data_IF_692888969918
#
_entry.id   IF_692888969918
#
_cell.length_a   1.000
_cell.length_b   1.000
_cell.length_c   1.000
_cell.angle_alpha   90.00
_cell.angle_beta   90.00
_cell.angle_gamma   90.00
#
_symmetry.space_group_name_H-M   'P 1'
#
loop_
_entity.id
_entity.type
_entity.pdbx_description
1 polymer ?
#
# COMPACT_ATOMS: atom_id res chain seq x y z
N UNK A 1 20.74 -36.47 16.53
CA UNK A 1 20.39 -37.09 15.33
C UNK A 1 19.44 -37.54 14.98
N UNK A 2 18.15 -37.17 13.98
CA UNK A 2 16.85 -37.75 13.67
C UNK A 2 17.29 -39.00 12.89
N UNK A 3 17.24 -40.55 13.03
CA UNK A 3 17.72 -41.29 12.05
C UNK A 3 16.60 -41.95 11.46
N UNK A 4 16.57 -41.91 10.07
CA UNK A 4 15.44 -42.32 9.49
C UNK A 4 16.14 -44.25 8.81
N UNK A 5 15.48 -44.85 9.44
CA UNK A 5 16.26 -46.58 9.52
C UNK A 5 17.26 -46.72 9.40
N UNK A 6 18.32 -46.41 10.10
CA UNK A 6 19.57 -46.40 11.01
C UNK A 6 21.01 -45.75 9.79
N UNK A 7 19.99 -45.22 8.82
CA UNK A 7 21.21 -43.93 8.04
C UNK A 7 20.85 -42.79 8.46
N UNK A 8 22.10 -41.74 8.73
CA UNK A 8 21.86 -40.33 8.92
C UNK A 8 20.90 -39.87 8.07
N UNK A 9 20.02 -39.01 8.36
CA UNK A 9 19.13 -38.32 7.26
C UNK A 9 19.63 -37.60 6.50
N UNK A 10 20.75 -36.80 6.97
CA UNK A 10 21.49 -35.71 6.09
C UNK A 10 22.02 -36.38 4.94
N UNK A 11 22.80 -38.03 4.89
CA UNK A 11 23.78 -38.32 3.76
C UNK A 11 21.79 -38.83 2.86
N UNK A 12 20.56 -39.15 3.33
CA UNK A 12 19.73 -39.93 2.92
C UNK A 12 18.94 -38.50 1.81
N UNK A 13 18.96 -37.09 2.41
CA UNK A 13 18.46 -36.07 1.57
C UNK A 13 19.37 -35.93 0.49
N UNK A 14 21.28 -35.68 0.84
CA UNK A 14 21.76 -35.50 -0.42
C UNK A 14 21.83 -36.56 -1.40
N UNK A 15 21.49 -37.98 -1.37
CA UNK A 15 21.55 -38.77 -2.04
C UNK A 15 20.25 -38.36 -3.36
N UNK A 16 19.35 -37.82 -2.45
CA UNK A 16 18.31 -37.44 -3.01
C UNK A 16 18.07 -35.86 -3.62
N UNK A 17 18.71 -35.13 -3.53
CA UNK A 17 18.64 -33.43 -3.85
C UNK A 17 18.56 -33.57 -5.09
N UNK A 18 19.09 -34.38 -6.39
CA UNK A 18 19.03 -34.22 -7.25
C UNK A 18 17.29 -34.20 -7.79
N UNK A 19 16.84 -34.74 -7.28
CA UNK A 19 15.02 -34.99 -7.63
C UNK A 19 14.41 -33.98 -7.13
N UNK A 20 14.54 -33.32 -6.15
CA UNK A 20 14.06 -31.86 -5.93
C UNK A 20 14.36 -30.75 -6.76
N UNK A 21 15.60 -30.62 -7.03
CA UNK A 21 16.55 -29.74 -8.29
C UNK A 21 15.45 -29.92 -9.36
N UNK A 22 15.12 -31.07 -10.00
CA UNK A 22 14.44 -31.45 -11.12
C UNK A 22 12.69 -31.33 -10.68
N UNK A 23 12.30 -31.56 -10.03
CA UNK A 23 10.87 -31.27 -9.53
C UNK A 23 10.55 -29.78 -9.25
N UNK A 24 11.40 -29.14 -8.90
CA UNK A 24 11.97 -27.95 -9.11
C UNK A 24 11.46 -26.95 -10.08
N UNK A 25 12.50 -27.46 -11.18
CA UNK A 25 12.47 -26.85 -12.08
C UNK A 25 11.64 -26.97 -13.24
N UNK A 26 10.53 -28.35 -12.77
CA UNK A 26 9.40 -28.78 -13.88
C UNK A 26 8.63 -27.73 -13.56
N UNK A 27 8.37 -27.76 -11.99
CA UNK A 27 6.92 -27.00 -11.20
C UNK A 27 7.11 -25.52 -11.18
N UNK A 28 8.25 -25.38 -11.52
CA UNK A 28 8.41 -23.60 -11.41
C UNK A 28 7.46 -22.73 -11.97
N UNK A 29 6.90 -21.73 -11.82
CA UNK A 29 6.07 -20.99 -12.50
C UNK A 29 6.78 -19.66 -12.56
N UNK A 30 7.44 -19.58 -14.62
CA UNK A 30 8.16 -18.62 -15.21
C UNK A 30 7.99 -17.51 -14.47
N UNK A 31 6.63 -16.86 -14.49
CA UNK A 31 5.78 -15.57 -14.09
C UNK A 31 6.49 -15.22 -12.61
N UNK A 32 7.08 -16.06 -11.65
CA UNK A 32 7.46 -15.72 -10.32
C UNK A 32 8.55 -15.91 -10.41
N UNK A 33 9.28 -14.16 -9.24
CA UNK A 33 10.22 -14.04 -9.12
C UNK A 33 10.64 -14.56 -7.75
N UNK A 34 10.91 -16.30 -7.39
CA UNK A 34 10.88 -16.98 -6.53
C UNK A 34 12.62 -17.27 -6.46
N UNK A 35 13.28 -17.20 -5.33
CA UNK A 35 14.07 -17.84 -5.93
C UNK A 35 14.25 -19.60 -5.45
N UNK A 36 15.08 -20.22 -6.50
CA UNK A 36 14.87 -21.51 -6.57
C UNK A 36 15.17 -22.09 -5.26
N UNK A 37 15.91 -21.79 -4.11
CA UNK A 37 16.27 -22.52 -2.97
C UNK A 37 15.12 -22.29 -2.10
N UNK A 38 14.26 -21.42 -1.93
CA UNK A 38 13.33 -21.36 -1.02
C UNK A 38 12.24 -22.48 -1.59
N UNK A 39 12.18 -22.59 -2.92
CA UNK A 39 11.62 -24.10 -3.11
C UNK A 39 11.93 -25.13 -2.40
N UNK A 40 13.36 -25.53 -2.76
CA UNK A 40 14.15 -26.41 -2.94
C UNK A 40 13.64 -26.42 -0.89
N UNK A 41 14.17 -25.74 0.01
CA UNK A 41 13.65 -25.15 1.68
C UNK A 41 12.27 -26.38 1.87
N UNK A 42 11.35 -25.33 1.26
CA UNK A 42 9.79 -25.92 1.47
C UNK A 42 9.69 -27.26 0.99
N UNK A 43 10.38 -28.26 0.05
CA UNK A 43 10.62 -29.29 -0.56
C UNK A 43 11.00 -30.46 0.45
N UNK A 44 12.46 -29.58 0.91
CA UNK A 44 13.13 -30.52 2.01
C UNK A 44 12.20 -30.51 3.25
N UNK A 45 11.62 -29.43 3.85
CA UNK A 45 10.29 -29.68 4.77
C UNK A 45 9.60 -30.80 4.78
N UNK A 46 9.33 -30.93 3.81
CA UNK A 46 7.78 -31.71 3.60
C UNK A 46 8.57 -33.00 3.40
N UNK A 47 10.03 -33.57 2.78
CA UNK A 47 10.80 -34.73 2.66
C UNK A 47 10.80 -34.94 4.37
N UNK A 48 10.96 -34.12 5.37
CA UNK A 48 11.68 -35.06 6.53
C UNK A 48 10.32 -34.81 6.96
N UNK A 49 9.62 -34.42 6.86
CA UNK A 49 7.94 -35.11 7.35
C UNK A 49 7.47 -36.16 7.04
N UNK A 50 7.51 -36.57 5.70
CA UNK A 50 7.03 -37.48 4.84
C UNK A 50 8.72 -39.10 4.84
N UNK A 51 9.26 -38.84 5.19
CA UNK A 51 10.16 -39.63 5.30
C UNK A 51 9.91 -40.81 6.67
N UNK A 52 8.98 -39.72 7.68
CA UNK A 52 9.17 -40.51 9.48
C UNK A 52 7.99 -41.10 8.94
N UNK A 53 6.86 -40.76 7.62
CA UNK A 53 5.82 -41.94 7.60
C UNK A 53 5.82 -43.06 6.52
N UNK A 54 6.71 -43.05 5.75
CA UNK A 54 7.39 -43.85 4.65
C UNK A 54 7.34 -45.04 5.30
N UNK A 55 6.42 -45.74 5.09
CA UNK A 55 6.22 -47.37 4.77
C UNK A 55 7.13 -48.16 3.96
N UNK A 56 7.61 -48.84 4.42
CA UNK A 56 8.15 -49.91 3.29
C UNK A 56 8.34 -51.57 2.86
N UNK A 57 7.22 -51.76 3.35
CA UNK A 57 5.75 -52.91 3.45
C UNK A 57 5.27 -53.04 2.20
N UNK A 58 5.31 -51.69 1.73
CA UNK A 58 4.38 -51.09 0.86
C UNK A 58 5.34 -51.55 -0.47
N UNK A 59 6.55 -51.90 -0.60
CA UNK A 59 7.43 -51.75 -1.85
C UNK A 59 7.37 -51.19 -2.79
N UNK A 60 7.01 -49.78 -2.92
CA UNK A 60 6.67 -48.70 -3.78
C UNK A 60 8.18 -47.94 -3.63
N UNK A 61 8.70 -47.34 -4.47
CA UNK A 61 9.91 -46.77 -5.08
C UNK A 61 9.92 -45.15 -3.53
N UNK A 62 10.64 -44.95 -2.98
CA UNK A 62 10.46 -43.78 -2.06
C UNK A 62 9.86 -42.42 -2.79
N UNK A 63 10.96 -42.41 -4.16
CA UNK A 63 11.05 -41.21 -5.00
C UNK A 63 9.32 -41.00 -5.35
N UNK A 64 8.69 -42.32 -6.01
CA UNK A 64 7.48 -42.25 -6.54
C UNK A 64 6.49 -41.45 -5.04
N UNK A 65 6.62 -42.54 -4.08
CA UNK A 65 5.90 -42.01 -3.04
C UNK A 65 6.30 -40.10 -2.48
N UNK A 66 7.32 -39.89 -2.65
CA UNK A 66 7.31 -38.10 -2.59
C UNK A 66 6.86 -37.51 -3.61
N UNK A 67 6.89 -37.63 -5.08
CA UNK A 67 6.38 -36.61 -6.04
C UNK A 67 5.14 -36.36 -6.00
N UNK A 68 3.98 -36.89 -5.53
CA UNK A 68 2.89 -36.20 -4.80
C UNK A 68 2.96 -35.19 -4.08
N UNK A 69 3.42 -35.10 -2.84
CA UNK A 69 3.42 -34.87 -1.21
C UNK A 69 3.88 -33.19 -2.30
N UNK A 70 5.27 -33.36 -3.01
CA UNK A 70 6.30 -32.12 -2.74
C UNK A 70 5.87 -31.40 -4.47
N UNK A 71 5.00 -31.72 -4.98
CA UNK A 71 4.35 -31.68 -6.26
C UNK A 71 2.74 -30.68 -5.87
N UNK A 72 2.30 -31.10 -4.36
CA UNK A 72 1.67 -30.51 -3.84
C UNK A 72 1.84 -29.27 -3.17
N UNK A 73 3.08 -29.87 -2.43
CA UNK A 73 3.62 -28.16 -2.06
C UNK A 73 4.00 -26.93 -2.83
N UNK A 74 4.74 -27.46 -3.65
CA UNK A 74 5.22 -26.51 -4.84
C UNK A 74 4.12 -25.52 -5.27
N UNK A 75 2.62 -26.36 -5.96
CA UNK A 75 1.57 -25.70 -6.02
C UNK A 75 1.23 -24.91 -4.58
N UNK A 76 1.04 -25.51 -3.73
CA UNK A 76 0.30 -24.70 -2.53
C UNK A 76 1.10 -23.38 -2.01
N UNK A 77 2.75 -23.25 -2.18
CA UNK A 77 3.82 -22.18 -2.25
C UNK A 77 2.81 -21.51 -2.88
N UNK A 78 2.80 -21.71 -4.25
CA UNK A 78 2.39 -20.75 -5.25
C UNK A 78 0.80 -20.06 -5.37
N UNK A 79 0.49 -21.00 -4.61
CA UNK A 79 -1.40 -20.61 -3.97
C UNK A 79 -1.26 -19.64 -2.92
N UNK A 80 -0.79 -20.03 -1.80
CA UNK A 80 -0.87 -18.73 -0.65
C UNK A 80 -0.45 -17.60 -1.22
N UNK A 81 0.98 -17.57 -2.01
CA UNK A 81 1.46 -16.37 -2.58
C UNK A 81 1.17 -16.00 -3.51
N UNK A 82 -0.19 -16.35 -3.71
CA UNK A 82 -1.10 -15.73 -5.13
C UNK A 82 -1.79 -14.73 -4.23
N UNK A 83 -2.06 -14.61 -2.68
CA UNK A 83 -3.16 -13.44 -2.41
C UNK A 83 -1.89 -12.72 -2.32
N UNK A 84 -0.43 -12.51 -2.70
CA UNK A 84 0.15 -11.35 -2.49
C UNK A 84 0.25 -10.41 -4.26
N UNK A 85 -0.34 -11.53 -5.23
CA UNK A 85 -1.38 -10.58 -6.39
C UNK A 85 -2.51 -9.95 -5.51
N UNK A 86 -2.34 -8.45 -5.61
CA UNK A 86 -2.74 -7.87 -5.94
C UNK A 86 -2.83 -7.95 -7.35
N UNK A 87 -3.78 -7.62 -8.26
CA UNK A 87 -4.01 -8.18 -9.66
C UNK A 87 -3.35 -7.33 -10.20
N UNK A 88 -2.49 -8.15 -10.63
CA UNK A 88 -0.96 -7.76 -11.17
C UNK A 88 -1.52 -7.88 -13.01
N UNK A 89 -1.85 -7.15 -13.38
CA UNK A 89 -1.84 -6.60 -14.95
C UNK A 89 -1.28 -5.68 -14.63
N UNK A 90 -0.39 -5.29 -14.77
CA UNK A 90 0.97 -3.81 -14.55
C UNK A 90 1.08 -3.28 -13.34
N UNK A 91 1.11 -3.93 -12.51
CA UNK A 91 2.11 -3.66 -11.04
C UNK A 91 3.70 -3.53 -12.09
N UNK A 92 4.51 -2.21 -12.07
CA UNK A 92 6.07 -2.66 -12.41
C UNK A 92 6.79 -1.92 -10.85
N UNK A 93 8.06 -2.08 -10.76
CA UNK A 93 8.43 -1.36 -9.99
C UNK A 93 9.15 0.13 -10.04
N UNK A 94 8.59 0.34 -8.94
CA UNK A 94 9.22 1.55 -8.85
C UNK A 94 11.28 2.06 -9.04
N UNK A 95 11.75 1.35 -8.97
CA UNK A 95 12.86 1.35 -9.49
C UNK A 95 13.39 0.86 -10.77
N UNK A 96 12.48 0.07 -11.19
CA UNK A 96 12.72 0.19 -12.92
C UNK A 96 13.19 0.92 -13.96
N UNK A 97 14.13 1.13 -14.40
CA UNK A 97 14.15 2.31 -15.62
C UNK A 97 13.37 1.86 -16.61
N UNK A 98 13.30 3.18 -16.83
CA UNK A 98 12.04 3.67 -17.88
C UNK A 98 13.04 4.76 -18.74
N UNK A 99 12.87 5.06 -20.57
CA UNK A 99 13.20 5.70 -20.98
C UNK A 99 12.31 7.10 -21.27
N UNK A 100 12.79 8.19 -20.37
CA UNK A 100 11.93 9.52 -20.66
C UNK A 100 11.92 10.18 -22.27
N UNK A 101 11.08 11.23 -22.67
CA UNK A 101 10.66 11.59 -23.69
C UNK A 101 12.42 12.21 -24.61
N UNK A 102 12.90 12.13 -23.33
CA UNK A 102 14.74 12.63 -23.84
C UNK A 102 15.44 11.70 -24.06
N UNK A 103 15.14 10.53 -23.85
CA UNK A 103 15.90 8.79 -24.49
C UNK A 103 16.76 8.49 -23.09
N UNK A 104 17.15 9.42 -22.24
CA UNK A 104 17.50 8.75 -21.07
C UNK A 104 17.20 8.42 -19.98
N UNK A 105 17.80 7.23 -19.14
CA UNK A 105 17.30 6.07 -17.94
C UNK A 105 16.71 7.00 -17.05
N UNK A 106 15.97 6.67 -16.97
CA UNK A 106 14.80 7.12 -15.42
C UNK A 106 13.93 6.41 -14.56
N UNK A 107 14.53 6.25 -13.36
CA UNK A 107 13.11 5.40 -12.41
C UNK A 107 11.91 6.13 -13.08
N UNK A 108 11.08 5.10 -12.72
CA UNK A 108 9.44 5.46 -12.12
C UNK A 108 9.09 6.28 -10.78
N UNK A 109 10.14 5.68 -9.76
CA UNK A 109 10.13 7.04 -8.65
C UNK A 109 10.13 8.09 -8.87
N UNK A 110 11.21 8.48 -9.85
CA UNK A 110 10.56 10.33 -10.53
C UNK A 110 10.22 10.79 -10.99
N UNK A 111 9.29 9.58 -11.35
CA UNK A 111 8.03 10.45 -12.79
C UNK A 111 7.05 10.62 -12.01
N UNK A 112 6.48 10.04 -10.92
CA UNK A 112 5.39 9.88 -9.91
C UNK A 112 5.55 10.83 -8.68
N UNK A 113 4.39 12.02 -9.13
CA UNK A 113 4.27 13.22 -8.80
C UNK A 113 3.28 12.61 -7.53
N UNK A 114 3.99 13.62 -6.62
CA UNK A 114 3.27 13.62 -5.12
C UNK A 114 2.02 14.35 -5.08
N UNK A 115 0.92 13.14 -5.17
CA UNK A 115 -0.44 14.28 -5.07
C UNK A 115 -0.36 15.09 -3.25
N UNK A 116 0.32 14.31 -2.45
CA UNK A 116 0.55 15.41 -1.51
C UNK A 116 1.55 16.52 -1.67
N UNK A 117 1.12 17.69 -1.97
CA UNK A 117 2.22 18.77 -2.14
C UNK A 117 2.32 19.26 -0.55
N UNK A 118 3.38 18.72 0.13
CA UNK A 118 3.44 18.78 2.36
C UNK A 118 4.06 20.70 1.82
N UNK A 119 4.42 21.22 0.92
CA UNK A 119 4.95 22.59 0.80
C UNK A 119 3.25 23.73 0.51
N UNK A 120 2.67 22.92 0.22
CA UNK A 120 1.23 23.71 0.17
C UNK A 120 0.67 24.05 1.05
N UNK A 121 0.61 23.04 1.61
CA UNK A 121 0.44 23.23 3.35
C UNK A 121 0.75 24.29 4.34
N UNK A 122 2.60 24.33 4.24
CA UNK A 122 2.85 25.35 5.40
C UNK A 122 2.56 26.28 4.90
N UNK A 123 2.55 26.55 3.11
CA UNK A 123 2.00 28.22 2.70
C UNK A 123 0.66 28.78 3.26
N UNK A 124 -0.28 27.77 2.90
CA UNK A 124 -1.65 27.82 3.18
C UNK A 124 -1.56 28.03 4.91
N UNK A 125 -0.67 27.67 5.53
CA UNK A 125 -0.84 27.73 7.29
C UNK A 125 -0.59 29.22 7.52
N UNK A 126 0.55 29.60 6.86
CA UNK A 126 1.14 31.03 6.70
C UNK A 126 0.27 32.08 6.49
N UNK A 127 -0.09 32.21 5.52
CA UNK A 127 -1.38 33.10 5.01
C UNK A 127 -2.63 32.90 5.71
N UNK A 128 -3.13 31.51 6.75
CA UNK A 128 -4.58 31.26 6.91
C UNK A 128 -3.59 32.28 8.60
N UNK A 129 -2.87 32.18 8.85
CA UNK A 129 -2.41 33.26 10.17
C UNK A 129 -2.80 34.34 9.85
N UNK A 130 -2.12 35.08 8.71
CA UNK A 130 -2.35 36.40 8.23
C UNK A 130 -3.65 36.57 8.31
N UNK A 131 -4.65 35.95 7.22
CA UNK A 131 -5.91 36.25 7.57
C UNK A 131 -6.72 36.44 8.92
N UNK A 132 -6.73 35.58 9.27
CA UNK A 132 -7.21 35.54 10.90
C UNK A 132 -7.11 36.23 11.67
N UNK A 133 -5.58 36.98 11.60
CA UNK A 133 -4.77 38.05 12.00
C UNK A 133 -5.17 40.05 11.70
N UNK A 134 -5.88 39.57 10.06
CA UNK A 134 -6.19 40.86 9.73
C UNK A 134 -7.91 40.79 10.23
N UNK A 135 -8.66 39.50 10.12
CA UNK A 135 -9.91 39.78 10.53
C UNK A 135 -9.92 40.01 12.00
N UNK A 136 -9.48 39.77 13.14
CA UNK A 136 -9.48 40.31 14.26
C UNK A 136 -9.16 41.75 14.65
N UNK A 137 -8.05 42.41 13.81
CA UNK A 137 -8.21 43.45 13.40
C UNK A 137 -8.93 44.26 12.81
N UNK A 138 -9.78 43.89 12.05
CA UNK A 138 -10.82 44.95 11.77
C UNK A 138 -12.11 44.42 11.51
N UNK A 139 -12.45 44.06 12.37
CA UNK A 139 -13.75 43.77 12.33
C UNK A 139 -14.56 43.01 13.97
N UNK A 140 -15.25 43.29 14.37
CA UNK A 140 -15.97 43.01 15.49
C UNK A 140 -15.92 41.37 15.95
N UNK A 141 -15.84 41.18 17.09
CA UNK A 141 -15.98 39.64 17.47
C UNK A 141 -17.63 39.74 17.52
N UNK A 142 -18.30 39.95 17.20
CA UNK A 142 -19.77 39.65 17.03
C UNK A 142 -19.76 38.91 15.29
N UNK A 143 -19.31 40.34 14.50
CA UNK A 143 -19.48 40.00 13.04
C UNK A 143 -18.50 38.75 12.59
N UNK A 144 -17.47 38.43 13.66
CA UNK A 144 -16.71 37.44 13.09
C UNK A 144 -17.16 35.67 13.75
N UNK A 145 -17.66 35.81 14.71
CA UNK A 145 -18.80 34.90 15.20
C UNK A 145 -19.85 34.37 14.51
N UNK A 146 -20.59 35.62 14.08
CA UNK A 146 -21.35 34.72 12.92
C UNK A 146 -20.53 34.58 11.72
N UNK A 147 -19.89 35.05 11.01
CA UNK A 147 -19.00 34.30 9.69
C UNK A 147 -18.78 33.17 9.95
N UNK A 148 -18.00 32.86 11.43
CA UNK A 148 -17.31 31.32 11.68
C UNK A 148 -18.72 30.81 11.86
N UNK A 149 -20.06 30.65 12.17
CA UNK A 149 -21.12 30.37 11.89
C UNK A 149 -21.31 29.96 10.63
N UNK A 150 -21.17 30.94 9.59
CA UNK A 150 -21.98 30.30 8.72
C UNK A 150 -20.69 30.16 7.59
N UNK A 151 -19.46 29.93 8.04
CA UNK A 151 -17.91 28.71 7.06
C UNK A 151 -18.46 27.89 7.67
N UNK A 152 -19.00 27.04 9.30
CA UNK A 152 -19.06 25.91 9.58
C UNK A 152 -20.70 25.03 9.15
N UNK A 153 -21.25 26.01 8.13
CA UNK A 153 -22.71 25.49 7.61
C UNK A 153 -23.80 26.01 8.49
N UNK A 154 -23.96 26.91 9.26
CA UNK A 154 -24.85 27.26 9.58
C UNK A 154 -25.74 28.32 9.04
N UNK A 155 -26.86 27.89 8.35
CA UNK A 155 -27.68 29.07 7.44
C UNK A 155 -27.93 30.42 8.05
N UNK A 156 -28.11 31.51 6.98
CA UNK A 156 -28.20 33.08 7.48
C UNK A 156 -29.75 33.24 8.19
N UNK A 157 -30.74 32.29 8.07
CA UNK A 157 -31.92 32.56 8.62
C UNK A 157 -31.68 31.99 10.17
N UNK A 158 -30.91 30.90 11.07
CA UNK A 158 -30.50 30.75 11.78
C UNK A 158 -29.85 31.20 12.38
N UNK A 159 -28.89 31.44 11.53
CA UNK A 159 -27.96 33.09 12.36
C UNK A 159 -29.01 33.83 12.80
N UNK A 160 -28.96 34.05 11.80
CA UNK A 160 -30.43 36.01 12.31
C UNK A 160 -31.42 35.51 13.67
N UNK A 161 -31.99 34.41 13.85
CA UNK A 161 -32.61 33.88 14.77
C UNK A 161 -32.02 34.44 16.29
N UNK A 162 -30.59 33.68 16.06
CA UNK A 162 -29.65 33.74 17.02
C UNK A 162 -29.41 35.12 17.77
N UNK A 163 -29.10 36.33 16.86
CA UNK A 163 -28.35 36.89 16.85
C UNK A 163 -29.94 38.34 16.72
N UNK A 164 -30.74 38.20 17.22
CA UNK A 164 -32.09 39.09 16.90
C UNK A 164 -32.05 39.91 15.73
N UNK A 165 -31.39 39.67 14.97
CA UNK A 165 -31.67 40.29 13.58
C UNK A 165 -32.15 39.99 12.21
N UNK A 166 -32.13 40.57 11.29
CA UNK A 166 -33.19 40.39 10.51
C UNK A 166 -31.87 39.69 9.54
N UNK A 167 -32.26 38.60 8.56
CA UNK A 167 -31.36 37.92 7.73
C UNK A 167 -30.71 38.47 6.41
N UNK A 168 -31.26 39.61 6.38
CA UNK A 168 -30.17 40.58 4.87
C UNK A 168 -29.75 41.68 6.17
N UNK A 169 -29.28 41.91 7.27
CA UNK A 169 -28.40 42.29 7.76
C UNK A 169 -26.82 41.22 7.98
N UNK A 170 -27.16 39.95 8.44
CA UNK A 170 -26.44 38.52 8.38
C UNK A 170 -25.89 38.80 6.89
N UNK A 171 -26.81 38.53 5.85
CA UNK A 171 -25.94 38.60 4.98
C UNK A 171 -25.15 39.66 4.14
N UNK A 172 -25.51 41.33 4.71
CA UNK A 172 -24.48 42.46 4.29
C UNK A 172 -22.93 41.66 5.17
N UNK A 173 -23.14 41.74 6.33
CA UNK A 173 -22.06 41.04 7.51
C UNK A 173 -21.42 40.76 6.23
N UNK A 174 -21.86 39.22 5.77
CA UNK A 174 -20.75 38.25 5.70
C UNK A 174 -20.35 38.80 4.05
N UNK A 175 -20.94 39.45 3.19
CA UNK A 175 -20.76 40.09 2.46
C UNK A 175 -19.41 41.07 2.26
N UNK A 176 -19.62 42.20 3.29
CA UNK A 176 -18.97 42.81 3.72
C UNK A 176 -17.29 42.30 4.21
N UNK A 177 -17.39 41.06 5.23
CA UNK A 177 -16.16 40.30 5.23
C UNK A 177 -15.65 39.54 4.07
N UNK A 178 -16.47 39.34 3.08
CA UNK A 178 -15.69 38.53 1.84
C UNK A 178 -14.99 39.50 1.26
N UNK A 179 -15.69 40.59 0.72
CA UNK A 179 -15.25 41.86 0.14
C UNK A 179 -14.15 42.56 0.73
N UNK A 180 -13.83 42.83 1.75
CA UNK A 180 -12.68 43.21 2.56
C UNK A 180 -11.46 41.66 2.07
N UNK A 181 -11.89 40.93 2.84
CA UNK A 181 -10.88 39.61 2.41
C UNK A 181 -10.00 39.22 1.39
N UNK A 182 -11.40 39.24 -0.36
CA UNK A 182 -10.69 39.29 -1.12
C UNK A 182 -9.99 40.86 -1.88
N UNK A 183 -10.66 41.96 -1.16
CA UNK A 183 -9.33 43.13 -1.82
C UNK A 183 -8.21 42.97 -0.80
N UNK A 184 -8.12 42.57 0.05
CA UNK A 184 -6.71 43.14 0.68
C UNK A 184 -5.61 41.80 0.08
N UNK A 185 -6.10 40.08 0.12
CA UNK A 185 -5.21 39.44 -0.22
C UNK A 185 -5.22 38.97 -1.85
N UNK A 186 -6.12 40.09 -2.47
CA UNK A 186 -6.05 39.73 -4.56
C UNK A 186 -6.59 38.50 -4.64
N UNK A 187 -7.82 37.57 -4.27
CA UNK A 187 -8.09 36.67 -4.47
C UNK A 187 -9.02 36.97 -5.92
N UNK A 188 -8.65 36.73 -6.56
CA UNK A 188 -9.43 37.00 -8.23
C UNK A 188 -10.04 35.92 -8.68
N UNK A 189 -11.75 36.24 -9.69
CA UNK A 189 -12.10 35.21 -9.63
C UNK A 189 -12.05 34.02 -10.22
#
# INVERSE_FOLDING_TARGET
MLNFKGECIDEFVEKNYPLFIWMVNKYNRKNYHTPPQDLIDYCLTTYLSYCQKFDVEKNVKFSYFLTKPIKYRINHYYNRNKNCKFKTIGAMSLNSEIRNENGKPTEFIELIQYKFNKFSNQNNHVLLNEILAYLKSNFSSRDLEMFNLYINGENQVDIAKRYSISQVQVSRVIKNIRTKIRNHFGFSN
#
